data_IF_386712642194
#
_entry.id   IF_386712642194
#
_cell.length_a   1.000
_cell.length_b   1.000
_cell.length_c   1.000
_cell.angle_alpha   90.00
_cell.angle_beta   90.00
_cell.angle_gamma   90.00
#
_symmetry.space_group_name_H-M   'P 1'
#
loop_
_entity.id
_entity.type
_entity.pdbx_description
1 polymer ?
#
# COMPACT_ATOMS: atom_id res chain seq x y z
N UNK A 1 -11.80 -18.59 -44.04
CA UNK A 1 -11.05 -17.65 -43.68
C UNK A 1 -9.75 -17.65 -42.33
N UNK A 2 -8.71 -17.05 -43.52
CA UNK A 2 -7.34 -17.55 -43.49
C UNK A 2 -7.01 -17.24 -42.55
N UNK A 3 -5.82 -18.15 -42.14
CA UNK A 3 -5.10 -18.47 -40.80
C UNK A 3 -4.18 -17.22 -40.84
N UNK A 4 -3.82 -16.80 -41.46
CA UNK A 4 -3.18 -15.65 -41.61
C UNK A 4 -3.68 -14.51 -40.94
N UNK A 5 -4.97 -14.34 -41.19
CA UNK A 5 -5.57 -13.31 -40.55
C UNK A 5 -6.29 -13.85 -39.33
N UNK A 6 -6.30 -14.56 -38.25
CA UNK A 6 -6.36 -15.03 -37.44
C UNK A 6 -5.35 -14.89 -36.55
N UNK A 7 -4.39 -15.26 -37.15
CA UNK A 7 -2.86 -15.22 -36.19
C UNK A 7 -2.73 -13.85 -36.09
N UNK A 8 -2.76 -12.91 -37.28
CA UNK A 8 -2.96 -11.42 -37.00
C UNK A 8 -3.79 -10.96 -35.74
N UNK A 9 -4.98 -11.32 -35.76
CA UNK A 9 -6.12 -10.76 -34.79
C UNK A 9 -5.50 -11.04 -33.82
N UNK A 10 -5.03 -12.48 -33.00
CA UNK A 10 -5.01 -12.38 -32.05
C UNK A 10 -3.27 -11.94 -31.59
N UNK A 11 -2.86 -11.87 -32.04
CA UNK A 11 -1.56 -10.83 -32.08
C UNK A 11 -1.70 -9.09 -31.73
N UNK A 12 -2.92 -8.45 -32.52
CA UNK A 12 -3.57 -7.36 -31.99
C UNK A 12 -4.48 -7.52 -30.56
N UNK A 13 -4.72 -8.76 -30.13
CA UNK A 13 -5.79 -8.68 -28.86
C UNK A 13 -4.88 -8.92 -27.99
N UNK A 14 -3.73 -9.26 -28.20
CA UNK A 14 -2.59 -9.41 -26.92
C UNK A 14 -1.86 -8.46 -27.05
N UNK A 15 -1.30 -7.14 -27.65
CA UNK A 15 -1.26 -6.38 -27.68
C UNK A 15 -1.70 -4.98 -26.79
N UNK A 16 -3.12 -4.98 -26.58
CA UNK A 16 -4.07 -4.39 -26.17
C UNK A 16 -3.83 -4.81 -24.78
N UNK A 17 -3.66 -5.82 -24.11
CA UNK A 17 -3.54 -6.39 -22.98
C UNK A 17 -2.62 -5.43 -21.91
N UNK A 18 -1.65 -5.23 -23.04
CA UNK A 18 0.03 -4.72 -21.91
C UNK A 18 0.02 -3.36 -21.75
N UNK A 19 -0.69 -2.28 -21.92
CA UNK A 19 -0.99 -1.17 -22.16
C UNK A 19 -1.60 -0.59 -20.94
N UNK A 20 -2.21 -1.29 -19.95
CA UNK A 20 -3.51 -1.00 -19.32
C UNK A 20 -2.94 -1.17 -17.84
N UNK A 21 -1.72 -1.33 -17.74
CA UNK A 21 -1.74 -1.76 -16.20
C UNK A 21 -1.43 -0.47 -15.02
N UNK A 22 -1.03 0.89 -16.04
CA UNK A 22 -0.99 2.10 -15.01
C UNK A 22 -2.32 2.91 -14.90
N UNK A 23 -2.90 2.38 -16.15
CA UNK A 23 -4.32 3.62 -15.93
C UNK A 23 -5.24 3.05 -15.08
N UNK A 24 -5.51 1.27 -14.66
CA UNK A 24 -6.68 0.89 -13.83
C UNK A 24 -6.20 1.28 -12.13
N UNK A 25 -5.09 1.75 -11.47
CA UNK A 25 -4.99 2.34 -10.27
C UNK A 25 -5.60 4.02 -9.86
N UNK A 26 -5.15 4.69 -11.42
CA UNK A 26 -5.93 5.77 -11.35
C UNK A 26 -7.04 5.79 -12.04
N UNK A 27 -8.09 4.98 -12.51
CA UNK A 27 -9.75 5.12 -12.60
C UNK A 27 -10.13 5.08 -11.29
N UNK A 28 -9.47 3.72 -10.21
CA UNK A 28 -10.27 3.82 -8.98
C UNK A 28 -9.78 5.07 -8.02
N UNK A 29 -8.59 5.05 -7.55
CA UNK A 29 -8.34 6.50 -7.02
C UNK A 29 -9.08 7.88 -7.78
N UNK A 30 -9.82 8.06 -8.90
CA UNK A 30 -10.37 9.46 -9.32
C UNK A 30 -11.85 8.62 -8.95
N UNK A 31 -11.91 7.27 -9.18
CA UNK A 31 -13.98 7.11 -8.20
C UNK A 31 -13.44 7.28 -7.17
N UNK A 32 -12.74 6.81 -6.33
CA UNK A 32 -12.86 7.06 -4.84
C UNK A 32 -12.90 9.02 -4.72
N UNK A 33 -11.52 9.40 -5.10
CA UNK A 33 -12.08 10.79 -4.75
C UNK A 33 -12.74 11.82 -5.55
N UNK A 34 -13.53 11.30 -6.26
CA UNK A 34 -15.41 11.71 -6.49
C UNK A 34 -16.03 11.35 -5.63
N UNK A 35 -16.29 9.85 -5.28
CA UNK A 35 -16.63 9.45 -3.73
C UNK A 35 -16.81 10.57 -2.71
N UNK A 36 -15.53 10.56 -2.13
CA UNK A 36 -15.04 11.55 -1.23
C UNK A 36 -15.92 13.04 -1.45
N UNK A 37 -15.20 13.47 -2.58
CA UNK A 37 -16.08 15.03 -2.85
C UNK A 37 -17.38 15.44 -2.85
N UNK A 38 -17.95 13.95 -3.04
CA UNK A 38 -19.56 13.84 -2.80
C UNK A 38 -20.30 13.32 -1.43
N UNK A 39 -19.72 13.16 -0.67
CA UNK A 39 -19.93 12.57 0.57
C UNK A 39 -20.59 10.88 0.64
N UNK A 40 -20.25 10.03 -0.56
CA UNK A 40 -20.38 9.03 -0.95
C UNK A 40 -19.52 7.67 0.33
N UNK A 41 -20.01 7.60 1.17
CA UNK A 41 -18.86 6.63 2.24
C UNK A 41 -19.18 5.12 1.87
N UNK A 42 -20.40 4.85 1.37
CA UNK A 42 -20.63 3.25 0.66
C UNK A 42 -20.06 3.26 -0.44
N UNK A 43 -19.81 4.21 -1.44
CA UNK A 43 -19.19 3.94 -2.37
C UNK A 43 -17.17 4.09 -2.32
N UNK A 44 -17.20 5.31 -1.69
CA UNK A 44 -15.57 4.95 -1.14
C UNK A 44 -15.16 3.36 -0.69
N UNK A 45 -15.79 2.96 -0.01
CA UNK A 45 -15.45 1.67 0.98
C UNK A 45 -15.52 0.36 -0.27
N UNK A 46 -16.49 0.31 -1.58
CA UNK A 46 -16.71 -0.79 -2.48
C UNK A 46 -15.16 0.17 -3.52
N UNK A 47 -15.08 1.01 -3.89
CA UNK A 47 -13.78 1.37 -4.66
C UNK A 47 -12.29 1.02 -4.09
N UNK A 48 -12.00 1.73 -2.12
CA UNK A 48 -11.26 0.75 -1.76
C UNK A 48 -10.84 -0.54 -2.41
N UNK A 49 -12.30 -1.06 -1.34
CA UNK A 49 -12.24 -2.80 -1.73
C UNK A 49 -11.77 -2.95 -3.01
N UNK A 50 -12.01 -2.04 -3.97
CA UNK A 50 -11.46 -2.99 -5.59
C UNK A 50 -10.11 -2.67 -5.51
N UNK A 51 -9.47 -1.60 -5.11
CA UNK A 51 -7.68 -1.52 -4.83
C UNK A 51 -7.39 -1.56 -4.03
N UNK A 52 -7.54 -2.82 -2.71
CA UNK A 52 -6.72 -3.39 -2.33
C UNK A 52 -7.13 -4.76 -2.68
N UNK A 53 -7.88 -5.38 -3.53
CA UNK A 53 -8.01 -6.76 -4.07
C UNK A 53 -6.93 -6.48 -5.21
N UNK A 54 -7.03 -5.38 -6.15
CA UNK A 54 -6.04 -5.40 -7.22
C UNK A 54 -4.59 -4.91 -6.75
N UNK A 55 -4.32 -4.20 -5.78
CA UNK A 55 -2.70 -4.36 -5.10
C UNK A 55 -2.33 -5.27 -4.45
N UNK A 56 -3.32 -6.21 -4.11
CA UNK A 56 -2.95 -7.82 -3.99
C UNK A 56 -2.56 -8.44 -4.68
N UNK A 57 -2.77 -8.80 -6.06
CA UNK A 57 -2.73 -9.38 -6.32
C UNK A 57 -1.72 -9.10 -7.96
N UNK A 58 -1.61 -7.62 -7.87
CA UNK A 58 -0.17 -6.95 -8.78
C UNK A 58 1.07 -6.91 -7.63
N UNK A 59 0.93 -7.29 -6.42
CA UNK A 59 2.05 -6.80 -5.30
C UNK A 59 2.08 -5.07 -5.78
N UNK A 60 1.24 -4.45 -5.61
CA UNK A 60 0.98 -2.51 -5.95
C UNK A 60 1.34 -2.09 -4.38
N UNK A 61 2.39 -2.78 -3.63
CA UNK A 61 2.22 -2.08 -2.31
C UNK A 61 2.06 -0.92 -1.74
N UNK A 62 2.46 0.11 -2.40
CA UNK A 62 1.82 1.94 -2.02
C UNK A 62 0.41 1.83 -2.03
N UNK A 63 -0.07 1.46 -3.09
CA UNK A 63 -1.36 1.45 -3.92
C UNK A 63 -2.18 0.72 -1.86
N UNK A 64 -1.77 -0.37 -1.79
CA UNK A 64 -2.66 -1.65 -0.57
C UNK A 64 -2.33 -0.34 0.64
N UNK A 65 -1.00 -0.17 1.03
CA UNK A 65 -0.87 0.59 1.87
C UNK A 65 -2.37 2.19 1.94
N UNK A 66 -2.24 2.58 0.84
CA UNK A 66 -2.93 4.26 1.07
C UNK A 66 -4.44 3.42 1.15
N UNK A 67 -4.81 2.37 0.95
CA UNK A 67 -5.98 1.89 0.14
C UNK A 67 -6.70 1.66 1.82
N UNK A 68 -5.92 0.53 2.66
CA UNK A 68 -6.17 -0.26 3.66
C UNK A 68 -6.13 1.20 4.83
N UNK A 69 -5.82 2.22 4.77
CA UNK A 69 -5.31 3.10 5.88
C UNK A 69 -7.02 3.93 5.77
N UNK A 70 -6.88 4.57 4.04
CA UNK A 70 -8.32 5.06 3.54
C UNK A 70 -9.27 4.38 3.93
N UNK A 71 -9.59 2.81 4.07
CA UNK A 71 -10.64 2.43 4.27
C UNK A 71 -11.15 2.45 5.76
N UNK A 72 -9.92 2.12 6.46
CA UNK A 72 -10.41 2.02 7.87
C UNK A 72 -10.65 3.96 8.56
N UNK A 73 -10.00 4.63 8.12
CA UNK A 73 -10.24 5.82 8.17
C UNK A 73 -11.90 5.88 7.67
N UNK A 74 -12.51 5.41 6.28
CA UNK A 74 -13.95 6.07 6.12
C UNK A 74 -14.98 5.08 7.26
N UNK A 75 -14.81 4.05 7.44
CA UNK A 75 -15.15 2.98 8.10
C UNK A 75 -15.18 4.02 9.94
N UNK A 76 -14.43 4.25 10.47
CA UNK A 76 -14.04 4.62 11.66
C UNK A 76 -14.96 5.73 11.42
N UNK A 77 -15.25 6.76 10.56
CA UNK A 77 -16.10 7.63 10.37
C UNK A 77 -17.09 7.45 10.62
N UNK A 78 -17.92 6.39 10.37
CA UNK A 78 -19.31 5.79 9.50
C UNK A 78 -19.93 4.54 10.87
N UNK A 79 -18.46 4.19 12.02
CA UNK A 79 -18.96 3.34 13.17
C UNK A 79 -17.81 3.19 13.77
N UNK A 80 -17.43 4.13 14.86
CA UNK A 80 -15.75 4.11 15.75
C UNK A 80 -15.76 2.63 16.43
N UNK A 81 -16.48 1.92 16.31
CA UNK A 81 -16.67 0.28 16.74
C UNK A 81 -15.85 -0.51 15.55
N UNK A 82 -15.66 -0.32 14.01
CA UNK A 82 -15.14 -0.60 13.03
C UNK A 82 -13.60 -1.13 13.08
N UNK A 83 -13.21 -0.26 13.71
CA UNK A 83 -11.87 -0.14 13.96
C UNK A 83 -11.12 -1.77 14.79
N UNK A 84 -11.83 -2.07 15.86
CA UNK A 84 -11.44 -3.47 16.50
C UNK A 84 -11.46 -4.33 15.52
N UNK A 85 -12.70 -4.50 14.31
CA UNK A 85 -12.77 -5.83 13.38
C UNK A 85 -11.60 -5.15 12.39
N UNK A 86 -11.21 -3.83 12.14
CA UNK A 86 -10.25 -4.12 11.25
C UNK A 86 -8.16 -4.38 12.14
N UNK A 87 -8.66 -3.67 12.95
CA UNK A 87 -7.11 -4.37 14.04
C UNK A 87 -6.88 -5.68 13.83
N UNK A 88 -7.92 -6.19 14.23
CA UNK A 88 -8.43 -8.03 14.07
C UNK A 88 -7.54 -8.73 12.55
N UNK A 89 -8.61 -7.90 11.70
CA UNK A 89 -8.23 -8.47 10.38
C UNK A 89 -7.35 -8.56 9.89
N UNK A 90 -6.71 -6.68 10.07
CA UNK A 90 -4.96 -6.62 10.05
C UNK A 90 -4.11 -7.78 10.46
N UNK A 91 -4.55 -8.34 12.11
CA UNK A 91 -3.39 -8.78 12.70
C UNK A 91 -3.53 -10.24 11.76
N UNK A 92 -4.51 -10.92 11.57
CA UNK A 92 -4.53 -12.10 10.69
C UNK A 92 -4.00 -12.08 9.82
N UNK A 93 -3.91 -11.07 8.81
CA UNK A 93 -3.10 -11.07 7.75
C UNK A 93 -1.77 -10.70 7.35
N UNK A 94 -1.58 -10.11 9.14
CA UNK A 94 0.26 -10.48 9.31
C UNK A 94 0.54 -11.87 9.48
N UNK A 95 0.08 -12.54 10.53
CA UNK A 95 0.16 -13.84 10.75
C UNK A 95 0.11 -14.89 10.02
N UNK A 96 -0.91 -14.52 8.48
CA UNK A 96 -0.75 -15.82 8.03
C UNK A 96 -0.81 -15.57 6.84
N UNK A 97 0.59 -14.08 6.57
CA UNK A 97 1.26 -13.75 5.25
C UNK A 97 2.63 -14.81 5.40
N UNK A 98 3.13 -15.11 4.41
CA UNK A 98 4.30 -15.91 4.18
C UNK A 98 5.32 -14.94 3.04
N UNK A 99 4.08 -13.98 2.24
CA UNK A 99 5.42 -12.86 1.90
C UNK A 99 6.02 -11.84 2.84
N UNK A 100 7.08 -11.81 2.61
CA UNK A 100 7.44 -10.49 3.77
C UNK A 100 7.28 -9.52 3.57
N UNK A 101 7.34 -8.52 2.41
CA UNK A 101 7.16 -7.24 1.62
C UNK A 101 5.71 -7.06 1.80
N UNK A 102 4.37 -8.35 1.82
CA UNK A 102 3.20 -7.80 2.39
C UNK A 102 3.20 -7.44 3.78
N UNK A 103 3.52 -9.00 4.53
CA UNK A 103 3.39 -8.75 5.60
C UNK A 103 4.18 -7.42 6.44
N UNK A 104 4.79 -6.88 5.60
CA UNK A 104 5.46 -5.47 5.77
C UNK A 104 4.60 -4.31 6.34
N UNK A 105 4.18 -4.77 4.99
CA UNK A 105 2.63 -3.38 3.94
C UNK A 105 1.71 -3.40 5.24
N UNK A 106 1.10 -4.44 5.42
CA UNK A 106 0.21 -4.73 6.63
C UNK A 106 0.55 -4.50 7.99
N UNK A 107 1.68 -4.72 8.94
CA UNK A 107 2.53 -4.53 9.76
C UNK A 107 2.25 -2.37 10.01
N UNK A 108 2.66 -1.82 8.82
CA UNK A 108 2.50 -0.77 8.81
C UNK A 108 1.07 0.40 9.18
N UNK A 109 0.00 -0.60 7.53
CA UNK A 109 -0.65 -0.21 7.93
C UNK A 109 -1.67 -0.27 8.90
N UNK A 110 -1.22 -1.24 10.03
CA UNK A 110 -2.01 -1.14 11.14
C UNK A 110 -1.24 -0.34 12.32
N UNK A 111 0.14 -0.20 12.55
CA UNK A 111 0.29 1.04 13.10
C UNK A 111 -0.31 2.68 12.67
N UNK A 112 0.01 2.53 11.41
CA UNK A 112 -0.70 3.90 10.90
C UNK A 112 -2.28 3.88 11.58
N UNK A 113 -3.30 2.61 11.83
CA UNK A 113 -4.33 2.90 12.14
C UNK A 113 -4.66 3.17 13.66
N UNK A 114 -3.23 2.83 14.08
CA UNK A 114 -3.59 2.80 15.84
C UNK A 114 -3.32 4.17 16.13
N UNK A 115 -2.31 4.97 15.48
CA UNK A 115 -1.64 6.56 15.25
C UNK A 115 -3.00 7.31 15.33
N UNK A 116 -3.50 6.85 14.04
CA UNK A 116 -4.72 8.00 13.81
C UNK A 116 -5.87 7.58 15.28
N UNK A 117 -6.07 6.65 15.42
CA UNK A 117 -7.24 6.11 16.32
C UNK A 117 -7.46 6.58 17.90
N UNK A 118 -6.02 6.41 18.30
CA UNK A 118 -6.16 7.03 19.53
C UNK A 118 -4.13 7.01 20.14
N UNK A 119 -4.08 8.45 20.71
CA UNK A 119 -2.90 8.93 20.84
C UNK A 119 -2.24 8.76 22.41
N UNK A 120 -2.90 7.76 23.21
CA UNK A 120 -2.16 7.55 24.16
C UNK A 120 -0.93 6.71 24.13
N UNK A 121 -0.24 6.66 25.39
CA UNK A 121 1.33 6.05 25.55
C UNK A 121 1.41 4.60 24.95
N UNK A 122 0.20 3.64 25.07
CA UNK A 122 0.32 2.77 24.99
C UNK A 122 -0.03 2.20 23.43
N UNK A 123 -0.65 2.81 22.91
CA UNK A 123 -0.71 2.79 21.08
C UNK A 123 0.47 3.11 20.96
N UNK A 124 1.33 4.50 21.21
CA UNK A 124 2.39 4.53 20.70
C UNK A 124 3.02 3.87 20.92
N UNK A 125 3.43 2.96 22.06
CA UNK A 125 4.43 1.36 21.92
C UNK A 125 4.10 0.80 20.95
N UNK A 126 2.48 -0.01 20.85
CA UNK A 126 2.37 -0.67 19.70
C UNK A 126 2.86 -0.18 18.61
N UNK A 127 2.17 0.99 18.05
CA UNK A 127 2.84 1.47 17.07
C UNK A 127 4.31 1.58 16.37
N UNK A 128 5.08 1.76 17.62
CA UNK A 128 6.21 1.95 17.53
C UNK A 128 7.01 0.43 17.42
N UNK A 129 6.45 -0.15 17.96
CA UNK A 129 7.32 -1.70 17.92
C UNK A 129 6.41 -2.69 16.40
N UNK A 130 5.03 -2.36 15.65
CA UNK A 130 5.02 -2.57 14.30
C UNK A 130 5.28 -2.04 13.41
N UNK A 131 6.11 -0.69 13.63
CA UNK A 131 6.77 -0.09 12.70
C UNK A 131 8.38 -0.99 12.34
N UNK A 132 8.96 -1.20 13.59
CA UNK A 132 10.42 -1.75 13.74
C UNK A 132 10.55 -3.48 13.06
N UNK A 133 9.09 -4.13 13.87
CA UNK A 133 8.53 -5.46 12.77
C UNK A 133 8.36 -5.73 11.60
N UNK A 134 7.80 -4.09 10.94
CA UNK A 134 7.78 -4.45 9.55
C UNK A 134 9.13 -4.20 8.45
N UNK A 135 10.26 -3.66 9.73
CA UNK A 135 11.41 -3.45 9.10
C UNK A 135 12.73 -4.50 9.29
N UNK A 136 12.21 -5.54 10.17
CA UNK A 136 13.13 -6.77 10.69
C UNK A 136 13.90 -7.55 9.08
N UNK A 137 13.43 -7.24 7.99
CA UNK A 137 14.47 -7.83 6.94
C UNK A 137 14.19 -6.63 5.73
N UNK A 138 15.22 -5.61 5.93
CA UNK A 138 15.83 -4.49 5.28
C UNK A 138 16.20 -4.99 3.58
N UNK A 139 16.88 -6.16 3.78
CA UNK A 139 17.23 -6.70 2.67
C UNK A 139 15.99 -7.12 1.96
N UNK A 140 15.43 -7.70 1.84
CA UNK A 140 13.99 -7.85 1.32
C UNK A 140 13.40 -6.46 0.93
N UNK A 141 12.86 -5.71 1.77
CA UNK A 141 12.25 -4.86 1.44
C UNK A 141 13.16 -3.63 0.35
N UNK A 142 14.23 -3.81 0.87
CA UNK A 142 15.34 -2.81 -0.33
C UNK A 142 15.67 -3.21 -1.66
N UNK A 143 15.18 -4.85 -1.63
CA UNK A 143 15.10 -5.60 -3.28
C UNK A 143 13.47 -5.56 -3.73
N UNK A 144 12.75 -4.97 -3.17
CA UNK A 144 11.52 -4.99 -3.27
C UNK A 144 10.96 -3.41 -3.77
N UNK A 145 10.31 -3.16 -5.34
CA UNK A 145 9.59 -1.98 -5.59
C UNK A 145 8.39 -1.52 -4.98
N UNK A 146 8.59 -0.73 -4.52
CA UNK A 146 6.99 0.29 -3.73
C UNK A 146 5.77 0.40 -4.88
N UNK A 147 5.70 -0.08 -5.65
CA UNK A 147 4.86 0.09 -6.96
C UNK A 147 3.38 0.93 -6.54
N UNK A 148 3.38 1.92 -6.57
CA UNK A 148 2.04 2.40 -6.56
C UNK A 148 2.22 3.18 -5.37
N UNK A 149 3.05 3.58 -5.04
CA UNK A 149 3.51 4.77 -3.74
C UNK A 149 2.58 6.37 -3.84
N UNK A 150 3.05 6.77 -4.77
CA UNK A 150 2.64 7.86 -5.38
C UNK A 150 1.20 8.64 -4.82
N UNK A 151 -0.03 7.72 -4.18
CA UNK A 151 -1.02 8.57 -3.54
C UNK A 151 -0.45 8.85 -2.27
N UNK A 152 0.52 8.13 -1.58
CA UNK A 152 0.57 8.38 0.07
C UNK A 152 1.17 9.61 0.20
N UNK A 153 2.15 9.49 -0.77
CA UNK A 153 3.11 10.78 -0.59
C UNK A 153 3.62 11.97 -2.07
N UNK A 154 2.93 13.15 -2.03
CA UNK A 154 3.77 13.86 -2.62
C UNK A 154 5.28 13.51 -2.92
N UNK A 155 6.00 13.24 -3.68
CA UNK A 155 7.62 13.45 -3.45
C UNK A 155 8.02 14.70 -3.37
N UNK A 156 8.57 15.68 -2.56
CA UNK A 156 9.31 16.69 -2.27
C UNK A 156 10.22 16.21 -4.00
N UNK A 157 10.56 18.05 -4.68
CA UNK A 157 11.76 17.82 -5.27
C UNK A 157 13.08 17.51 -5.16
N UNK A 158 13.03 17.42 -3.67
CA UNK A 158 14.42 16.16 -3.37
C UNK A 158 14.00 14.99 -3.10
N UNK A 159 13.30 14.13 -3.57
CA UNK A 159 12.71 13.11 -3.37
C UNK A 159 13.79 12.30 -4.40
N UNK A 160 14.60 12.55 -5.26
CA UNK A 160 15.31 11.98 -6.08
C UNK A 160 16.41 11.07 -5.54
N UNK A 161 16.76 11.55 -4.53
CA UNK A 161 18.09 11.13 -3.21
C UNK A 161 17.40 9.57 -2.95
N UNK A 162 16.12 9.61 -2.50
CA UNK A 162 15.46 8.12 -2.19
C UNK A 162 15.12 7.40 -3.30
N UNK A 163 15.28 6.41 -2.98
CA UNK A 163 14.87 4.79 -3.89
C UNK A 163 13.67 4.34 -3.88
N UNK A 164 13.35 4.36 -4.79
CA UNK A 164 11.64 3.89 -5.26
C UNK A 164 11.58 2.36 -4.78
N UNK A 165 12.50 2.12 -3.24
CA UNK A 165 12.36 0.39 -2.86
C UNK A 165 11.32 0.40 -1.77
N UNK A 166 11.00 -0.64 -1.19
CA UNK A 166 10.05 -0.48 0.16
C UNK A 166 10.53 -0.36 1.10
N UNK A 167 11.87 -0.61 1.16
CA UNK A 167 12.63 0.07 2.56
C UNK A 167 12.68 1.15 2.82
N UNK A 168 12.83 1.98 1.86
CA UNK A 168 12.26 3.33 1.86
C UNK A 168 11.09 4.00 1.83
N UNK A 169 10.63 3.64 1.44
CA UNK A 169 8.88 3.82 1.57
C UNK A 169 8.16 3.55 2.86
N UNK A 170 8.64 2.64 3.27
CA UNK A 170 8.42 2.18 4.71
C UNK A 170 9.22 2.96 5.91
N UNK A 171 10.52 3.81 5.75
CA UNK A 171 11.18 4.27 6.72
C UNK A 171 10.58 5.88 6.29
N UNK A 172 10.01 6.32 5.62
CA UNK A 172 9.43 7.43 5.28
C UNK A 172 7.78 7.72 5.88
N UNK A 173 7.21 6.35 5.76
CA UNK A 173 5.75 6.13 6.30
C UNK A 173 5.77 6.39 7.47
N UNK A 174 6.97 5.41 8.60
CA UNK A 174 6.80 5.25 10.27
C UNK A 174 8.13 6.22 10.77
N UNK A 175 8.86 7.28 9.90
CA UNK A 175 10.14 8.16 10.20
C UNK A 175 10.85 7.47 11.25
N UNK A 176 11.20 5.85 10.82
CA UNK A 176 12.46 4.98 11.09
C UNK A 176 13.74 5.12 10.44
N UNK A 177 14.30 6.20 10.23
CA UNK A 177 14.92 6.04 9.01
C UNK A 177 16.39 5.81 8.95
N UNK A 178 16.61 5.72 10.58
CA UNK A 178 17.84 5.50 11.49
C UNK A 178 17.72 3.48 10.85
N UNK A 179 16.59 3.21 10.72
CA UNK A 179 17.15 1.32 10.21
C UNK A 179 17.36 1.68 8.78
N UNK A 180 16.55 2.08 8.00
CA UNK A 180 17.09 2.26 6.80
C UNK A 180 18.57 2.53 6.55
N UNK A 181 19.00 4.10 7.17
CA UNK A 181 20.31 4.33 6.57
C UNK A 181 21.39 3.28 7.26
N UNK A 182 21.45 2.62 8.27
CA UNK A 182 21.76 1.36 9.08
C UNK A 182 22.22 0.80 7.89
N UNK A 183 20.97 0.08 7.34
CA UNK A 183 21.35 -0.58 6.22
C UNK A 183 22.08 -0.66 4.72
N UNK A 184 21.80 0.38 4.62
CA UNK A 184 22.37 1.37 3.46
C UNK A 184 24.05 1.51 3.47
N UNK A 185 23.76 2.47 4.61
CA UNK A 185 25.75 2.11 4.80
C UNK A 185 26.37 0.88 5.08
N UNK A 186 25.49 -0.17 5.27
CA UNK A 186 26.48 -1.40 5.68
C UNK A 186 26.51 -2.19 4.12
N UNK A 187 25.61 -1.82 2.86
CA UNK A 187 25.94 -2.17 1.85
C UNK A 187 27.10 -0.72 0.91
N UNK A 188 27.66 -0.34 1.92
CA UNK A 188 28.49 0.50 1.15
C UNK A 188 27.77 1.91 0.51
N UNK A 189 27.01 2.38 0.29
CA UNK A 189 25.90 2.97 0.03
C UNK A 189 25.72 4.74 0.64
#
# INVERSE_FOLDING_TARGET
MNIKTTCLIFAFLLLHAFTSWGDGFNLLWNQYNEAKGKDLPQTELNVLGQIIKKAEQEKSYGNLLAAEVSRSAVRCTLSPDSIEADTLRLRRRINSSTDVALAAVWRVSLGKIYSILDRNTDTNIRTQALYRAAMEHPQILAATQAKGYEPLLTKGTDSRIFGDDLLHVIAMETEMYDVAGNYYKSQGN
#
